data_IF_286474651930
#
_entry.id   IF_286474651930
#
_cell.length_a   1.000
_cell.length_b   1.000
_cell.length_c   1.000
_cell.angle_alpha   90.00
_cell.angle_beta   90.00
_cell.angle_gamma   90.00
#
_symmetry.space_group_name_H-M   'P 1'
#
loop_
_entity.id
_entity.type
_entity.pdbx_description
1 polymer ?
#
# COMPACT_ATOMS: atom_id res chain seq x y z
N UNK A 1 -24.65 -23.78 -4.61
CA UNK A 1 -23.59 -22.80 -5.16
C UNK A 1 -23.48 -21.19 -4.40
N UNK A 2 -22.16 -21.39 -3.29
CA UNK A 2 -22.11 -19.72 -2.67
C UNK A 2 -21.42 -19.01 -3.70
N UNK A 3 -22.23 -17.92 -3.96
CA UNK A 3 -22.21 -16.67 -4.78
C UNK A 3 -20.39 -16.36 -3.90
N UNK A 4 -19.49 -15.96 -4.99
CA UNK A 4 -18.72 -15.45 -4.21
C UNK A 4 -18.71 -13.74 -4.42
N UNK A 5 -18.99 -13.30 -3.26
CA UNK A 5 -19.03 -11.65 -3.20
C UNK A 5 -17.41 -11.55 -3.74
N UNK A 6 -17.09 -10.99 -4.80
CA UNK A 6 -16.27 -9.80 -5.47
C UNK A 6 -16.59 -9.01 -4.06
N UNK A 7 -15.34 -8.61 -3.62
CA UNK A 7 -14.94 -7.73 -2.85
C UNK A 7 -15.26 -6.62 -3.08
N UNK A 8 -16.75 -6.08 -3.85
CA UNK A 8 -16.78 -4.72 -3.66
C UNK A 8 -15.76 -3.68 -4.08
N UNK A 9 -15.72 -2.84 -5.39
CA UNK A 9 -15.61 -1.74 -5.19
C UNK A 9 -15.65 -0.89 -4.22
N UNK A 10 -16.02 -1.17 -3.69
CA UNK A 10 -16.73 -0.50 -2.67
C UNK A 10 -15.40 0.39 -1.63
N UNK A 11 -15.64 1.78 -1.83
CA UNK A 11 -14.44 2.43 -1.14
C UNK A 11 -13.42 3.18 -1.67
N UNK A 12 -13.01 3.14 -3.34
CA UNK A 12 -12.18 3.87 -3.61
C UNK A 12 -11.85 5.53 -3.47
N UNK A 13 -13.05 5.97 -3.54
CA UNK A 13 -13.57 7.75 -3.80
C UNK A 13 -14.11 8.11 -2.39
N UNK A 14 -13.86 8.58 -1.46
CA UNK A 14 -13.44 9.70 -0.84
C UNK A 14 -12.83 9.71 0.44
N UNK A 15 -11.35 9.55 0.21
CA UNK A 15 -10.23 9.80 0.69
C UNK A 15 -10.24 10.98 1.35
N UNK A 16 -10.36 11.68 2.83
CA UNK A 16 -10.50 12.97 2.85
C UNK A 16 -8.85 13.22 2.54
N UNK A 17 -9.14 14.63 1.50
CA UNK A 17 -8.05 15.25 0.66
C UNK A 17 -6.64 15.23 1.50
N UNK A 18 -7.07 16.20 2.99
CA UNK A 18 -6.22 16.74 3.74
C UNK A 18 -5.52 15.44 4.16
N UNK A 19 -5.47 14.48 4.55
CA UNK A 19 -5.19 13.06 5.15
C UNK A 19 -4.63 12.89 4.41
N UNK A 20 -4.78 11.81 3.05
CA UNK A 20 -4.01 12.23 1.82
C UNK A 20 -2.84 12.82 1.73
N UNK A 21 -2.92 14.13 1.66
CA UNK A 21 -1.18 14.89 1.38
C UNK A 21 -1.06 15.35 2.33
N UNK A 22 -1.20 14.59 3.81
CA UNK A 22 -0.58 14.80 5.08
C UNK A 22 0.50 13.75 4.67
N UNK A 23 -0.27 12.32 4.78
CA UNK A 23 0.44 11.40 4.38
C UNK A 23 1.75 11.10 3.28
N UNK A 24 1.16 12.02 2.03
CA UNK A 24 2.41 11.88 1.02
C UNK A 24 3.60 12.35 1.46
N UNK A 25 3.14 13.88 2.35
CA UNK A 25 4.28 14.03 2.70
C UNK A 25 4.96 14.06 4.28
N UNK A 26 4.16 12.62 4.79
CA UNK A 26 4.34 11.98 5.76
C UNK A 26 6.20 11.09 6.13
N UNK A 27 6.61 10.70 7.11
CA UNK A 27 7.99 10.01 7.34
C UNK A 27 7.30 8.83 6.42
N UNK A 28 8.58 8.23 5.79
CA UNK A 28 8.88 6.45 5.37
C UNK A 28 9.18 5.79 6.64
N UNK A 29 8.54 4.77 6.91
CA UNK A 29 8.78 4.17 8.24
C UNK A 29 9.49 2.71 7.70
N UNK A 30 8.69 2.26 6.46
CA UNK A 30 9.17 0.98 5.78
C UNK A 30 8.75 1.13 4.16
N UNK A 31 9.70 0.68 3.45
CA UNK A 31 8.89 0.15 1.70
C UNK A 31 9.75 -0.79 1.26
N UNK A 32 9.11 -1.53 0.17
CA UNK A 32 9.20 -2.29 -0.24
C UNK A 32 10.07 -2.29 -1.96
N UNK A 33 11.37 -2.44 -2.48
CA UNK A 33 11.35 -2.22 -3.72
C UNK A 33 11.81 -3.73 -4.57
N UNK A 34 11.48 -4.26 -5.19
CA UNK A 34 11.72 -5.49 -5.97
C UNK A 34 13.28 -4.85 -7.42
N UNK A 35 13.99 -5.74 -7.86
CA UNK A 35 14.81 -4.94 -8.58
C UNK A 35 15.39 -6.25 -9.72
N UNK A 36 14.13 -7.02 -9.91
CA UNK A 36 14.23 -8.27 -11.22
C UNK A 36 13.39 -7.34 -12.20
N UNK A 37 12.57 -7.11 -11.83
CA UNK A 37 11.65 -6.84 -12.96
C UNK A 37 10.67 -5.57 -13.11
N UNK A 38 11.32 -4.93 -12.73
CA UNK A 38 10.76 -3.10 -12.98
C UNK A 38 9.55 -2.90 -12.18
N UNK A 39 8.44 -2.91 -12.00
CA UNK A 39 7.51 -1.99 -12.07
C UNK A 39 6.27 -1.44 -11.02
N UNK A 40 7.32 -2.14 -9.72
CA UNK A 40 6.33 -1.59 -8.52
C UNK A 40 6.45 -1.17 -7.57
N UNK A 41 6.43 -0.29 -6.49
CA UNK A 41 6.79 -0.04 -5.26
C UNK A 41 5.77 -0.01 -4.50
N UNK A 42 6.37 -0.38 -2.64
CA UNK A 42 5.40 0.20 -2.24
C UNK A 42 6.03 0.91 -0.92
N UNK A 43 5.34 1.70 0.01
CA UNK A 43 5.85 2.14 0.94
C UNK A 43 4.59 2.55 2.33
N UNK A 44 5.11 2.15 3.36
CA UNK A 44 4.39 2.36 4.89
C UNK A 44 5.25 4.17 5.18
N UNK A 45 3.59 5.01 5.61
CA UNK A 45 4.14 6.48 5.70
C UNK A 45 3.39 6.32 6.88
N UNK A 46 4.16 7.84 8.31
CA UNK A 46 2.70 8.00 9.06
C UNK A 46 3.01 9.36 9.19
N UNK A 47 2.00 10.14 9.37
CA UNK A 47 1.77 11.58 10.10
C UNK A 47 0.91 11.73 11.24
N UNK A 48 0.86 13.28 11.64
CA UNK A 48 0.34 13.58 12.88
C UNK A 48 -0.72 14.65 12.35
N UNK A 49 -2.18 14.61 12.64
CA UNK A 49 -2.95 15.39 12.27
C UNK A 49 -4.00 15.44 13.40
N UNK A 50 -3.53 16.93 14.17
CA UNK A 50 -4.68 16.87 15.34
C UNK A 50 -4.16 16.26 16.27
N UNK A 51 -3.15 16.08 16.85
CA UNK A 51 -2.88 15.04 17.62
C UNK A 51 -2.72 13.55 17.34
N UNK A 52 -3.13 12.94 16.18
CA UNK A 52 -3.70 11.83 15.90
C UNK A 52 -2.94 11.56 15.12
N UNK A 53 -1.94 10.38 14.88
CA UNK A 53 -1.03 9.61 14.31
C UNK A 53 -1.77 8.53 13.34
N UNK A 54 -1.49 8.68 12.39
CA UNK A 54 -2.25 8.33 10.71
C UNK A 54 -1.52 7.60 10.27
N UNK A 55 -1.38 6.06 9.53
CA UNK A 55 -0.65 5.70 8.48
C UNK A 55 -1.03 5.70 6.98
N UNK A 56 -0.09 5.66 6.16
CA UNK A 56 -0.89 5.02 5.12
C UNK A 56 -0.03 4.11 4.29
N UNK A 57 -0.82 3.02 3.46
CA UNK A 57 0.43 2.26 2.82
C UNK A 57 -0.24 2.54 1.06
N UNK A 58 1.31 2.80 0.18
CA UNK A 58 1.26 3.02 -1.24
C UNK A 58 1.62 2.13 -1.64
N UNK A 59 1.28 2.24 -2.64
CA UNK A 59 1.85 1.40 -3.69
C UNK A 59 2.18 2.85 -5.20
N UNK A 60 3.31 2.50 -5.62
CA UNK A 60 3.63 3.09 -6.75
C UNK A 60 3.60 2.83 -8.38
N UNK A 61 2.72 3.52 -9.31
CA UNK A 61 2.72 2.72 -10.34
C UNK A 61 4.04 3.09 -11.11
N UNK A 62 5.04 2.13 -11.61
CA UNK A 62 6.01 2.89 -12.27
C UNK A 62 6.11 3.14 -13.64
N UNK A 63 4.46 3.11 -14.60
CA UNK A 63 4.51 3.12 -15.81
C UNK A 63 3.67 4.93 -15.67
N UNK A 64 3.11 4.97 -14.58
CA UNK A 64 2.33 6.08 -14.49
C UNK A 64 3.63 7.14 -13.73
N UNK A 65 4.73 6.51 -12.96
CA UNK A 65 5.06 7.41 -11.84
C UNK A 65 4.74 8.01 -10.71
N UNK A 66 3.68 7.57 -10.59
CA UNK A 66 2.82 7.98 -9.68
C UNK A 66 2.27 7.27 -8.36
N UNK A 67 2.04 7.86 -6.66
CA UNK A 67 2.30 6.89 -5.75
C UNK A 67 0.62 7.17 -5.40
N UNK A 68 -0.09 5.97 -5.47
CA UNK A 68 -1.50 5.64 -5.25
C UNK A 68 -1.17 5.33 -3.76
N UNK A 69 -2.58 5.85 -3.07
CA UNK A 69 -2.52 5.56 -1.44
C UNK A 69 -3.86 4.65 -1.65
N UNK A 70 -3.23 3.06 -1.08
CA UNK A 70 -3.94 2.14 -0.88
C UNK A 70 -5.27 2.05 0.39
N UNK A 71 -4.43 2.50 1.37
CA UNK A 71 -5.22 2.07 2.65
C UNK A 71 -4.32 3.57 3.59
N UNK A 72 -5.24 4.06 4.45
CA UNK A 72 -4.79 4.86 5.52
C UNK A 72 -6.01 4.59 6.69
N UNK A 73 -5.81 5.26 7.69
CA UNK A 73 -6.20 5.14 9.19
C UNK A 73 -5.15 4.86 10.23
N UNK A 74 -5.88 4.55 11.48
CA UNK A 74 -4.82 4.33 12.90
C UNK A 74 -4.29 3.11 12.60
N UNK A 75 -2.98 3.12 13.56
CA UNK A 75 -2.44 1.89 13.61
C UNK A 75 -3.01 0.52 13.16
N UNK A 76 -3.57 0.09 13.97
CA UNK A 76 -4.20 -1.49 14.03
C UNK A 76 -5.17 -1.32 13.36
N UNK A 77 -5.97 -0.15 12.20
CA UNK A 77 -6.40 -0.37 10.62
C UNK A 77 -5.79 -0.59 9.74
N UNK A 78 -4.16 -0.54 10.28
CA UNK A 78 -3.41 0.04 8.82
C UNK A 78 -2.52 -1.20 8.85
N UNK A 79 -2.16 -1.31 9.41
CA UNK A 79 -1.05 -2.66 10.46
C UNK A 79 -1.11 -4.00 10.09
N UNK A 80 -2.48 -4.66 10.50
CA UNK A 80 -2.48 -5.70 9.70
C UNK A 80 -2.33 -5.73 8.12
N UNK A 81 -3.31 -4.91 7.50
CA UNK A 81 -3.54 -4.80 6.04
C UNK A 81 -1.80 -4.46 5.65
N UNK A 82 -0.85 -3.72 6.00
CA UNK A 82 0.71 -3.75 5.90
C UNK A 82 1.29 -4.86 5.89
N UNK A 83 0.74 -5.97 7.13
CA UNK A 83 1.34 -7.30 6.85
C UNK A 83 0.93 -7.77 5.97
N UNK A 84 -0.34 -8.26 6.34
CA UNK A 84 -0.33 -8.86 4.55
C UNK A 84 -0.14 -8.69 3.27
N UNK A 85 0.33 -7.75 2.88
CA UNK A 85 0.74 -6.72 2.19
C UNK A 85 1.91 -7.34 2.11
N UNK A 86 2.69 -6.83 2.78
CA UNK A 86 4.44 -7.02 2.46
C UNK A 86 4.69 -8.46 2.51
N UNK A 87 3.82 -9.48 3.35
CA UNK A 87 3.83 -10.88 3.21
C UNK A 87 3.37 -11.42 1.83
N UNK A 88 2.66 -11.11 0.93
CA UNK A 88 2.38 -10.90 -0.39
C UNK A 88 3.34 -10.73 -1.40
N UNK A 89 3.64 -9.61 -0.97
CA UNK A 89 5.14 -9.00 -1.70
C UNK A 89 6.15 -9.57 -1.44
N UNK A 90 6.67 -10.11 -0.35
CA UNK A 90 7.79 -11.22 -0.27
C UNK A 90 7.60 -12.46 -0.63
N UNK A 91 6.23 -13.07 -0.78
CA UNK A 91 6.11 -14.42 -1.91
C UNK A 91 6.15 -14.33 -3.25
N UNK A 92 5.03 -13.10 -3.52
CA UNK A 92 5.02 -13.16 -5.29
C UNK A 92 6.46 -12.49 -5.63
N UNK A 93 6.95 -11.78 -4.90
CA UNK A 93 8.63 -11.79 -5.36
C UNK A 93 9.76 -12.71 -5.26
N UNK A 94 9.56 -13.90 -4.78
CA UNK A 94 10.02 -15.04 -5.38
C UNK A 94 9.76 -16.00 -6.26
N UNK A 95 8.35 -15.86 -6.81
CA UNK A 95 7.66 -16.80 -7.67
C UNK A 95 8.06 -16.42 -8.99
N UNK A 96 8.17 -15.01 -8.62
CA UNK A 96 8.89 -14.68 -10.52
C UNK A 96 10.17 -14.94 -11.04
N UNK A 97 10.69 -15.25 -9.73
CA UNK A 97 12.32 -15.51 -10.00
C UNK A 97 12.74 -16.82 -10.11
N UNK A 98 11.84 -18.11 -10.48
CA UNK A 98 11.92 -19.22 -10.50
C UNK A 98 11.30 -20.23 -11.99
N UNK A 99 11.83 -19.32 -13.48
CA UNK A 99 11.75 -20.25 -14.67
C UNK A 99 12.36 -18.59 -15.99
N UNK A 100 13.67 -18.54 -15.54
CA UNK A 100 14.41 -18.40 -16.38
C UNK A 100 16.05 -18.99 -16.39
N UNK A 101 15.89 -20.41 -16.45
CA UNK A 101 17.39 -20.72 -17.00
C UNK A 101 16.67 -21.78 -17.80
#
# INVERSE_FOLDING_TARGET
MKKSKKPDEVKLLNLNKPIRNALLKGEMISGIIRKHNGDLMAKYTNTVINNIRYYGIWEKDLLEGKWHLLYYGQKEDVESEWKIFADFWKKQGDRISTRVA
#
